data_IF_632933508200
#
_entry.id   IF_632933508200
#
_cell.length_a   1.000
_cell.length_b   1.000
_cell.length_c   1.000
_cell.angle_alpha   90.00
_cell.angle_beta   90.00
_cell.angle_gamma   90.00
#
_symmetry.space_group_name_H-M   'P 1'
#
loop_
_entity.id
_entity.type
_entity.pdbx_description
1 polymer ?
#
# COMPACT_ATOMS: atom_id res chain seq x y z
N UNK A 1 4.87 -13.48 16.88
CA UNK A 1 5.80 -14.00 15.34
C UNK A 1 5.06 -14.42 14.96
N UNK A 2 4.23 -15.51 14.79
CA UNK A 2 3.31 -16.72 14.57
C UNK A 2 2.26 -16.35 13.38
N UNK A 3 1.73 -15.26 13.05
CA UNK A 3 0.99 -14.72 12.71
C UNK A 3 1.01 -13.83 11.38
N UNK A 4 2.57 -12.94 11.86
CA UNK A 4 3.14 -12.36 10.36
C UNK A 4 3.90 -13.33 9.30
N UNK A 5 4.02 -14.53 9.82
CA UNK A 5 4.84 -15.92 9.34
C UNK A 5 4.03 -15.96 8.71
N UNK A 6 2.72 -16.53 9.38
CA UNK A 6 1.64 -17.22 8.69
C UNK A 6 0.84 -16.50 7.41
N UNK A 7 0.66 -15.69 7.72
CA UNK A 7 0.30 -14.59 6.64
C UNK A 7 0.99 -14.31 5.36
N UNK A 8 2.50 -13.97 5.67
CA UNK A 8 3.05 -14.17 4.53
C UNK A 8 3.57 -15.59 3.68
N UNK A 9 3.11 -16.88 4.40
CA UNK A 9 3.30 -18.29 3.62
C UNK A 9 1.47 -17.64 2.74
N UNK A 10 0.82 -17.16 3.33
CA UNK A 10 -0.71 -17.29 2.58
C UNK A 10 -0.48 -16.25 1.34
N UNK A 11 0.96 -15.28 1.40
CA UNK A 11 0.08 -14.98 0.42
C UNK A 11 1.59 -15.13 -0.86
N UNK A 12 2.04 -15.81 -0.55
CA UNK A 12 3.36 -16.38 -1.38
C UNK A 12 2.01 -17.49 -2.30
N UNK A 13 1.54 -18.35 -1.18
CA UNK A 13 0.59 -19.60 -1.75
C UNK A 13 -0.29 -18.90 -3.17
N UNK A 14 -1.08 -17.70 -2.16
CA UNK A 14 -1.94 -16.99 -3.52
C UNK A 14 -1.12 -16.82 -4.89
N UNK A 15 0.17 -15.86 -5.04
CA UNK A 15 0.52 -15.77 -5.84
C UNK A 15 1.27 -17.23 -6.99
N UNK A 16 1.67 -18.43 -5.98
CA UNK A 16 2.18 -19.44 -7.03
C UNK A 16 1.02 -20.32 -7.10
N UNK A 17 -0.19 -19.85 -7.11
CA UNK A 17 -1.35 -20.66 -7.66
C UNK A 17 -2.29 -21.08 -6.70
N UNK A 18 -2.04 -21.10 -5.73
CA UNK A 18 -3.43 -21.41 -4.48
C UNK A 18 -4.36 -20.25 -4.23
N UNK A 19 -5.06 -20.78 -3.52
CA UNK A 19 -6.52 -19.78 -2.99
C UNK A 19 -5.56 -18.52 -3.07
N UNK A 20 -6.76 -17.60 -3.80
CA UNK A 20 -6.69 -15.84 -3.60
C UNK A 20 -6.30 -15.03 -2.34
N UNK A 21 -5.61 -14.65 -1.74
CA UNK A 21 -5.21 -14.24 -0.79
C UNK A 21 -6.21 -12.59 -0.59
N UNK A 22 -6.92 -12.66 0.08
CA UNK A 22 -8.01 -11.30 0.18
C UNK A 22 -8.69 -10.59 1.46
N UNK A 23 -7.33 -10.25 2.25
CA UNK A 23 -7.32 -9.52 3.21
C UNK A 23 -6.55 -8.41 3.07
N UNK A 24 -6.95 -7.15 4.54
CA UNK A 24 -6.25 -5.78 4.53
C UNK A 24 -4.53 -5.94 4.48
N UNK A 25 -4.02 -5.39 3.78
CA UNK A 25 -2.47 -5.35 3.67
C UNK A 25 -2.21 -4.41 3.83
N UNK A 26 -0.65 -3.61 4.26
CA UNK A 26 -0.18 -2.72 3.59
C UNK A 26 0.33 -2.79 2.08
N UNK A 27 -0.12 -1.67 1.36
CA UNK A 27 -0.23 -1.99 -0.48
C UNK A 27 0.00 -0.24 -0.46
N UNK A 28 1.25 -0.24 -1.51
CA UNK A 28 1.51 0.82 -2.29
C UNK A 28 0.64 1.95 -3.16
N UNK A 29 -0.10 2.48 -2.98
CA UNK A 29 -1.39 2.92 -3.31
C UNK A 29 -0.79 4.41 -4.63
N UNK A 30 -1.19 4.22 -5.79
CA UNK A 30 -1.27 4.83 -6.58
C UNK A 30 -2.52 5.78 -7.28
N UNK A 31 -3.35 6.59 -6.95
CA UNK A 31 -4.35 6.46 -8.14
C UNK A 31 -4.84 8.04 -7.85
N UNK A 32 -5.88 8.49 -8.21
CA UNK A 32 -6.27 10.19 -8.09
C UNK A 32 -6.74 10.58 -7.43
N UNK A 33 -7.07 10.23 -5.81
CA UNK A 33 -7.15 10.39 -4.63
C UNK A 33 -5.69 10.47 -3.61
N UNK A 34 -5.39 9.29 -3.26
CA UNK A 34 -3.97 9.21 -3.04
C UNK A 34 -2.72 8.56 -3.58
N UNK A 35 -1.33 9.21 -3.73
CA UNK A 35 -0.83 9.00 -4.54
C UNK A 35 0.84 8.61 -3.48
N UNK A 36 1.25 7.29 -4.22
CA UNK A 36 3.20 7.48 -3.80
C UNK A 36 3.41 7.22 -2.36
N UNK A 37 2.37 6.43 -1.56
CA UNK A 37 2.36 6.04 -0.18
C UNK A 37 1.98 4.29 -0.30
N UNK A 38 2.27 3.94 0.93
CA UNK A 38 1.60 2.98 1.58
C UNK A 38 0.91 2.92 2.33
N UNK A 39 -0.20 2.07 2.32
CA UNK A 39 -1.20 2.16 3.13
C UNK A 39 -2.52 1.15 3.21
N UNK A 40 -2.97 0.71 4.76
CA UNK A 40 -3.81 -0.67 4.12
C UNK A 40 -5.14 -0.29 4.11
N UNK A 41 -5.10 -1.40 2.63
CA UNK A 41 -6.34 -1.62 1.72
C UNK A 41 -6.65 -2.68 1.72
N UNK A 42 -7.77 -2.87 1.19
CA UNK A 42 -8.22 -4.17 0.89
C UNK A 42 -7.60 -4.92 -0.08
N UNK A 43 -6.79 -5.79 0.04
CA UNK A 43 -6.10 -6.09 -0.96
C UNK A 43 -5.89 -7.70 -1.48
N UNK A 44 -6.58 -8.08 -2.97
CA UNK A 44 -6.34 -9.30 -3.52
C UNK A 44 -5.18 -9.26 -4.01
N UNK A 45 -4.60 -10.43 -3.68
CA UNK A 45 -3.24 -11.08 -4.40
C UNK A 45 -3.54 -12.74 -4.70
N UNK A 46 -3.32 -13.00 -6.04
CA UNK A 46 -3.42 -14.14 -7.05
C UNK A 46 -2.37 -14.16 -7.95
N UNK A 47 -2.52 -14.61 -9.12
CA UNK A 47 -1.61 -15.54 -9.92
C UNK A 47 -1.39 -13.90 -10.92
N UNK A 48 -2.08 -13.23 -11.02
CA UNK A 48 -2.02 -12.05 -11.70
C UNK A 48 -1.32 -11.00 -11.34
N UNK A 49 -1.29 -10.74 -9.77
CA UNK A 49 -0.49 -9.81 -9.13
C UNK A 49 -1.73 -9.58 -8.06
N UNK A 50 -1.42 -7.97 -7.62
CA UNK A 50 -1.88 -7.56 -6.20
C UNK A 50 -2.55 -6.48 -7.23
N UNK A 51 -4.14 -6.17 -6.93
CA UNK A 51 -4.91 -5.38 -6.69
C UNK A 51 -5.72 -4.68 -5.58
N UNK A 52 -6.05 -3.64 -5.22
CA UNK A 52 -6.83 -2.99 -4.04
C UNK A 52 -7.57 -2.24 -3.90
N UNK A 53 -8.87 -2.52 -3.28
CA UNK A 53 -10.26 -1.97 -3.59
C UNK A 53 -10.01 -0.56 -2.63
N UNK A 54 -10.42 0.71 -2.80
CA UNK A 54 -10.85 1.61 -1.98
C UNK A 54 -11.68 1.77 -1.01
N UNK A 55 -11.28 1.95 0.05
CA UNK A 55 -12.50 1.90 1.07
C UNK A 55 -14.14 2.84 1.34
N UNK A 56 -14.59 2.32 1.38
CA UNK A 56 -15.81 2.77 1.49
C UNK A 56 -16.12 3.24 2.94
N UNK A 57 -16.67 4.54 3.08
CA UNK A 57 -16.89 4.83 4.22
C UNK A 57 -18.21 5.83 4.74
N UNK A 58 -18.53 6.16 5.86
CA UNK A 58 -19.21 7.27 6.45
C UNK A 58 -18.61 8.77 5.83
N UNK A 59 -18.72 9.35 6.00
CA UNK A 59 -17.83 11.01 5.36
C UNK A 59 -16.66 11.38 6.64
N UNK A 60 -17.24 11.35 8.07
CA UNK A 60 -16.34 11.08 9.17
C UNK A 60 -15.21 9.81 8.68
N UNK A 61 -15.21 8.30 9.17
CA UNK A 61 -14.71 7.17 8.00
C UNK A 61 -13.56 7.99 7.07
N UNK A 62 -14.12 8.72 5.97
CA UNK A 62 -13.03 8.68 4.99
C UNK A 62 -12.33 10.41 5.39
N UNK A 63 -12.73 11.03 6.48
CA UNK A 63 -12.28 12.54 6.38
C UNK A 63 -10.90 12.16 7.96
N UNK A 64 -10.99 10.73 8.28
CA UNK A 64 -9.86 9.98 9.18
C UNK A 64 -9.25 9.69 8.32
N UNK A 65 -9.54 8.83 7.64
CA UNK A 65 -8.27 8.23 6.54
C UNK A 65 -7.61 9.76 5.45
N UNK A 66 -8.37 10.60 5.31
CA UNK A 66 -7.60 11.38 4.49
C UNK A 66 -6.75 12.53 5.01
N UNK A 67 -7.01 12.50 6.63
CA UNK A 67 -6.06 12.85 7.74
C UNK A 67 -4.94 11.96 7.77
N UNK A 68 -4.73 10.81 7.96
CA UNK A 68 -4.19 9.52 7.85
C UNK A 68 -3.14 9.71 6.75
N UNK A 69 -3.68 9.83 5.73
CA UNK A 69 -2.92 10.04 4.55
C UNK A 69 -2.22 11.40 4.16
N UNK A 70 -2.45 12.26 4.82
CA UNK A 70 -1.85 13.28 4.83
C UNK A 70 -0.56 13.50 6.03
N UNK A 71 -0.84 12.53 7.12
CA UNK A 71 0.31 12.49 7.96
C UNK A 71 1.13 11.59 7.23
N UNK A 72 1.29 10.65 6.84
CA UNK A 72 1.81 9.57 6.25
C UNK A 72 3.03 10.20 5.39
N UNK A 73 2.16 11.31 4.08
CA UNK A 73 2.91 11.73 3.06
C UNK A 73 3.68 13.29 3.83
N UNK A 74 3.14 13.45 4.70
CA UNK A 74 4.33 14.58 5.56
C UNK A 74 5.70 13.85 6.24
N UNK A 75 5.17 12.62 6.62
CA UNK A 75 6.29 11.52 7.37
C UNK A 75 7.51 11.40 6.15
N UNK A 76 6.69 11.14 4.84
CA UNK A 76 7.42 10.80 3.35
C UNK A 76 8.44 12.11 3.19
N UNK A 77 7.87 12.97 3.42
CA UNK A 77 8.81 14.28 3.19
C UNK A 77 9.60 14.70 4.14
N UNK A 78 9.06 14.48 5.28
CA UNK A 78 10.62 14.75 6.08
C UNK A 78 12.03 13.51 5.69
N UNK A 79 11.40 12.29 5.70
CA UNK A 79 12.21 11.70 4.72
C UNK A 79 13.46 11.78 3.59
N UNK A 80 12.46 12.16 2.63
CA UNK A 80 13.09 13.15 1.47
C UNK A 80 13.96 13.88 1.57
N UNK A 81 13.32 15.19 2.82
CA UNK A 81 14.54 16.01 3.48
C UNK A 81 15.80 15.63 3.98
N UNK A 82 15.64 14.14 4.59
CA UNK A 82 16.76 14.05 5.01
C UNK A 82 17.70 13.10 4.22
N UNK A 83 17.34 13.22 2.96
CA UNK A 83 18.14 12.65 1.98
C UNK A 83 17.85 10.55 2.72
N UNK A 84 17.46 10.45 3.35
CA UNK A 84 17.49 9.07 3.48
C UNK A 84 16.57 8.04 2.39
N UNK A 85 15.52 8.88 1.68
CA UNK A 85 14.98 8.32 0.60
C UNK A 85 14.69 10.07 -0.42
N UNK A 86 15.17 9.06 -2.13
CA UNK A 86 14.88 9.83 -3.00
C UNK A 86 13.49 10.81 -3.52
N UNK A 87 13.38 11.87 -4.32
CA UNK A 87 12.80 12.59 -4.23
C UNK A 87 11.63 12.01 -4.70
N UNK A 88 10.25 11.86 -4.72
CA UNK A 88 9.18 11.22 -5.71
C UNK A 88 9.14 10.88 -6.83
N UNK A 89 9.36 12.41 -7.67
CA UNK A 89 9.76 12.41 -8.81
C UNK A 89 10.22 11.34 -9.52
N UNK A 90 11.55 10.89 -8.79
CA UNK A 90 13.00 9.94 -9.32
C UNK A 90 12.36 8.57 -8.68
N UNK A 91 11.33 8.36 -8.25
CA UNK A 91 10.89 6.98 -7.93
C UNK A 91 10.08 6.50 -9.36
N UNK A 92 9.98 6.70 -10.16
CA UNK A 92 9.45 6.25 -11.15
C UNK A 92 11.00 5.68 -12.27
N UNK A 93 11.88 6.43 -11.69
CA UNK A 93 12.95 6.28 -13.01
C UNK A 93 13.91 5.17 -12.36
N UNK A 94 13.62 5.49 -10.56
CA UNK A 94 14.18 4.25 -10.21
C UNK A 94 13.46 3.11 -10.01
N UNK A 95 12.57 2.30 -10.21
CA UNK A 95 11.57 1.48 -10.18
C UNK A 95 10.12 1.98 -11.53
N UNK A 96 10.86 1.20 -12.71
CA UNK A 96 9.45 1.87 -13.43
C UNK A 96 8.23 0.85 -13.68
N UNK A 97 7.97 -0.03 -12.40
CA UNK A 97 7.14 -1.11 -12.25
C UNK A 97 5.94 0.05 -11.44
N UNK A 98 6.65 1.10 -10.56
CA UNK A 98 5.67 2.05 -9.87
C UNK A 98 4.68 2.39 -10.62
#
# INVERSE_FOLDING_TARGET
WQSPSYCSVEMIRAVMGGEPFAWPAGTYVKNEKYQNIMMAMDTTLDTNGCSYKMPEGTAEEMALLDASYAHLCKMRDELVTLNIVPPVEKWNEINPNL
#
